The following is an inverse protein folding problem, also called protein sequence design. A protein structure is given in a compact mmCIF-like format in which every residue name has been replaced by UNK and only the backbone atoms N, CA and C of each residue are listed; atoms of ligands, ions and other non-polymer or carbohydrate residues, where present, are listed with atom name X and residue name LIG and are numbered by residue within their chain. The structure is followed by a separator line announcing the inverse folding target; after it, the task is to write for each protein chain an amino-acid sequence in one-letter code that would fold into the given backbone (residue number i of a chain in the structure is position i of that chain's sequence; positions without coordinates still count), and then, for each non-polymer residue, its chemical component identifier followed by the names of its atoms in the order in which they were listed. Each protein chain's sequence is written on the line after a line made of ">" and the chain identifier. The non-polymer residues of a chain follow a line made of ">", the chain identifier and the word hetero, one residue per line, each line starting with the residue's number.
data_IF_300121108304
#
_entry.id   IF_300121108304
#
_cell.length_a   1.000
_cell.length_b   1.000
_cell.length_c   1.000
_cell.angle_alpha   90.00
_cell.angle_beta   90.00
_cell.angle_gamma   90.00
#
_symmetry.space_group_name_H-M   'P 1'
#
loop_
_entity.id
_entity.type
_entity.pdbx_description
1 polymer ?
#
# COMPACT_ATOMS: atom_id res chain seq x y z
N UNK A 1 -2.42 4.49 27.40
CA UNK A 1 -1.24 3.08 27.11
C UNK A 1 -1.65 2.14 26.77
N UNK A 2 -2.00 2.30 25.55
CA UNK A 2 -2.45 0.96 24.93
C UNK A 2 -2.11 0.35 23.27
N UNK A 3 -0.65 0.58 23.64
CA UNK A 3 -0.18 0.86 22.03
C UNK A 3 1.15 -0.35 22.35
N UNK A 4 1.41 -0.51 22.94
CA UNK A 4 2.48 -1.65 23.26
C UNK A 4 2.60 -2.58 22.22
N UNK A 5 3.21 -3.18 21.33
CA UNK A 5 2.81 -4.52 20.46
C UNK A 5 3.97 -5.49 21.27
N UNK A 6 2.63 -6.42 21.36
CA UNK A 6 3.00 -8.18 21.77
C UNK A 6 3.18 -8.47 20.22
N UNK A 7 4.69 -8.93 20.44
CA UNK A 7 5.44 -9.68 19.26
C UNK A 7 5.09 -10.60 18.67
N UNK A 8 3.78 -11.43 19.95
CA UNK A 8 2.93 -12.46 19.29
C UNK A 8 2.27 -12.48 18.47
N UNK A 9 1.56 -10.87 18.03
CA UNK A 9 0.34 -10.74 17.40
C UNK A 9 1.03 -9.84 15.95
N UNK A 10 2.35 -10.12 15.86
CA UNK A 10 2.83 -9.21 14.63
C UNK A 10 2.65 -11.19 13.38
N UNK A 11 2.20 -10.36 12.21
CA UNK A 11 1.95 -11.64 10.97
C UNK A 11 3.44 -11.87 10.39
N UNK A 12 3.95 -12.73 9.96
CA UNK A 12 5.11 -13.04 9.13
C UNK A 12 6.23 -12.58 9.56
N UNK A 13 6.67 -12.69 11.21
CA UNK A 13 7.34 -11.86 11.51
C UNK A 13 8.93 -11.62 11.18
N UNK A 14 9.41 -12.96 10.66
CA UNK A 14 10.76 -12.86 10.05
C UNK A 14 10.88 -12.90 8.27
N UNK A 15 9.38 -12.15 7.73
CA UNK A 15 9.41 -11.63 6.26
C UNK A 15 11.10 -10.91 5.75
N UNK A 16 11.77 -10.14 6.42
CA UNK A 16 13.10 -10.04 6.15
C UNK A 16 14.50 -10.79 5.90
N UNK A 17 13.72 -11.57 6.93
CA UNK A 17 15.21 -12.89 7.14
C UNK A 17 14.84 -14.29 6.46
N UNK A 18 13.65 -14.75 5.97
CA UNK A 18 13.03 -15.46 5.00
C UNK A 18 12.12 -15.18 3.65
N UNK A 19 12.41 -15.76 2.31
CA UNK A 19 12.09 -14.84 1.23
C UNK A 19 10.70 -16.08 1.26
N UNK A 20 10.45 -17.38 1.50
CA UNK A 20 9.31 -17.94 2.29
C UNK A 20 8.42 -17.18 2.89
N UNK A 21 8.66 -16.53 3.96
CA UNK A 21 7.59 -15.80 4.68
C UNK A 21 7.60 -14.83 3.96
N UNK A 22 8.59 -13.99 2.86
CA UNK A 22 8.14 -12.84 2.49
C UNK A 22 6.86 -13.05 1.24
N UNK A 23 7.28 -14.13 0.75
CA UNK A 23 6.33 -14.31 -0.81
C UNK A 23 5.26 -14.75 0.25
N UNK A 24 4.98 -15.17 1.09
CA UNK A 24 3.61 -15.35 1.86
C UNK A 24 2.77 -14.42 1.85
N UNK A 25 3.53 -13.23 2.59
CA UNK A 25 3.42 -11.76 3.22
C UNK A 25 2.63 -10.73 1.99
N UNK A 26 3.61 -11.36 0.90
CA UNK A 26 2.83 -10.55 -0.66
C UNK A 26 1.24 -11.25 -0.71
N UNK A 27 1.66 -12.89 -0.66
CA UNK A 27 0.48 -13.48 -1.60
C UNK A 27 -1.24 -13.42 -0.41
N UNK A 28 -0.94 -12.93 0.79
CA UNK A 28 -1.25 -12.23 1.97
C UNK A 28 -2.61 -10.90 1.20
N UNK A 29 -0.98 -10.08 0.83
CA UNK A 29 -1.79 -8.57 0.22
C UNK A 29 -2.35 -8.56 -1.05
N UNK A 30 -1.78 -9.31 -1.55
CA UNK A 30 -2.58 -10.14 -3.13
C UNK A 30 -4.26 -10.08 -2.93
N UNK A 31 -4.54 -11.35 -2.00
CA UNK A 31 -5.40 -12.19 -1.69
C UNK A 31 -6.52 -10.80 -0.83
N UNK A 32 -6.15 -10.27 -0.11
CA UNK A 32 -6.66 -8.90 0.50
C UNK A 32 -7.51 -7.93 -0.29
N UNK A 33 -6.59 -7.30 -1.29
CA UNK A 33 -6.93 -6.67 -2.12
C UNK A 33 -8.00 -7.09 -3.39
N UNK A 34 -7.67 -8.89 -3.79
CA UNK A 34 -8.62 -9.56 -4.45
C UNK A 34 -9.90 -9.61 -4.00
N UNK A 35 -10.09 -9.57 -2.45
CA UNK A 35 -11.22 -9.85 -1.83
C UNK A 35 -12.09 -8.66 -1.70
N UNK A 36 -11.48 -7.49 -1.39
CA UNK A 36 -11.56 -6.04 -0.59
C UNK A 36 -12.49 -5.52 -2.31
N UNK A 37 -11.62 -5.44 -3.67
CA UNK A 37 -12.26 -4.77 -4.51
C UNK A 37 -12.56 -5.95 -5.96
N UNK A 38 -12.05 -7.05 -6.07
CA UNK A 38 -12.59 -8.15 -6.83
C UNK A 38 -14.47 -8.59 -6.29
N UNK A 39 -14.42 -8.42 -5.59
CA UNK A 39 -16.53 -8.69 -5.49
C UNK A 39 -17.39 -6.84 -5.80
N UNK A 40 -16.01 -6.06 -5.82
CA UNK A 40 -16.90 -4.54 -6.36
C UNK A 40 -16.26 -4.27 -8.01
N UNK A 41 -15.77 -4.80 -8.91
CA UNK A 41 -15.64 -5.00 -10.14
C UNK A 41 -14.86 -3.71 -10.28
N UNK A 42 -13.76 -3.52 -9.48
CA UNK A 42 -12.85 -2.67 -9.37
C UNK A 42 -11.45 -3.24 -9.53
N UNK A 43 -10.93 -2.99 -11.14
CA UNK A 43 -9.49 -3.94 -11.69
C UNK A 43 -8.58 -2.85 -10.79
N UNK A 44 -7.74 -3.43 -10.60
CA UNK A 44 -5.94 -2.77 -10.32
C UNK A 44 -5.07 -3.93 -10.70
N UNK A 45 -3.83 -2.98 -10.77
CA UNK A 45 -2.44 -4.10 -11.56
C UNK A 45 -1.40 -3.51 -10.35
N UNK A 46 -0.49 -4.48 -10.78
CA UNK A 46 1.04 -3.48 -9.64
C UNK A 46 1.80 -2.52 -10.89
N UNK A 47 2.45 -1.96 -9.95
CA UNK A 47 2.71 -0.55 -10.80
C UNK A 47 4.13 -0.61 -10.59
N UNK A 48 4.55 -0.43 -9.23
CA UNK A 48 6.46 -0.62 -8.94
C UNK A 48 6.83 -1.67 -9.58
N UNK A 49 8.62 -1.48 -10.35
CA UNK A 49 8.96 -2.62 -10.27
C UNK A 49 9.68 -3.00 -9.05
N UNK A 50 9.56 -4.41 -8.71
CA UNK A 50 10.16 -4.86 -7.41
C UNK A 50 11.34 -6.05 -7.88
N UNK A 51 11.50 -5.79 -9.04
CA UNK A 51 13.25 -6.43 -9.65
C UNK A 51 13.95 -6.02 -9.91
N UNK A 52 15.74 -6.37 -9.82
CA UNK A 52 16.50 -5.77 -10.23
C UNK A 52 16.63 -5.44 -11.70
N UNK A 53 17.65 -5.00 -12.19
CA UNK A 53 17.83 -4.97 -14.08
C UNK A 53 18.16 -5.97 -14.09
N UNK A 54 18.60 -7.09 -13.54
CA UNK A 54 18.88 -8.77 -13.76
C UNK A 54 17.99 -9.60 -13.56
N UNK A 55 16.48 -9.14 -12.81
CA UNK A 55 15.27 -9.96 -13.35
C UNK A 55 15.68 -10.58 -11.71
N UNK A 56 16.32 -10.24 -10.48
CA UNK A 56 16.07 -11.15 -8.97
C UNK A 56 15.53 -9.86 -8.67
N UNK A 57 14.55 -10.70 -7.81
CA UNK A 57 13.38 -10.10 -6.88
C UNK A 57 14.29 -9.11 -5.95
N UNK A 58 13.64 -8.14 -5.36
CA UNK A 58 13.78 -7.35 -4.30
C UNK A 58 13.23 -7.88 -3.09
N UNK A 59 13.97 -7.26 -2.05
CA UNK A 59 13.00 -8.13 -0.61
C UNK A 59 13.42 -7.28 0.43
N UNK A 60 12.79 -5.88 0.23
CA UNK A 60 13.07 -5.01 0.84
C UNK A 60 11.64 -4.71 1.84
N UNK A 61 11.00 -5.06 1.07
CA UNK A 61 9.31 -4.55 1.54
C UNK A 61 8.76 -3.37 0.92
N UNK A 62 9.95 -2.68 0.26
CA UNK A 62 9.39 -0.99 0.18
C UNK A 62 9.22 -0.85 -1.40
N UNK A 63 8.30 -1.23 -2.02
CA UNK A 63 6.84 -1.63 -1.19
C UNK A 63 6.79 -3.27 -1.10
N UNK A 64 6.32 -3.67 -0.23
CA UNK A 64 5.52 -5.27 -0.04
C UNK A 64 4.68 -5.59 -1.17
N UNK A 65 3.19 -4.42 -1.38
CA UNK A 65 2.22 -4.57 -2.36
C UNK A 65 2.07 -2.97 -3.36
N UNK A 66 1.88 -2.83 -4.03
CA UNK A 66 1.46 -1.98 -4.61
C UNK A 66 -0.02 -2.54 -5.41
N UNK A 67 -0.74 -1.03 -6.01
CA UNK A 67 -1.97 -1.15 -6.79
C UNK A 67 -2.01 0.03 -7.02
N UNK A 68 -2.01 -0.04 -8.43
CA UNK A 68 -2.71 1.31 -9.37
C UNK A 68 -4.39 0.66 -9.98
N UNK A 69 -5.09 1.88 -9.49
CA UNK A 69 -6.80 1.42 -9.68
C UNK A 69 -6.91 2.67 -11.02
N UNK A 70 -6.91 1.87 -12.34
CA UNK A 70 -7.42 3.21 -13.78
C UNK A 70 -7.92 3.74 -13.52
N UNK A 71 -9.65 3.78 -13.13
CA UNK A 71 -10.51 3.89 -12.72
C UNK A 71 -10.90 5.15 -12.35
N UNK A 72 -10.03 5.15 -10.89
CA UNK A 72 -10.08 6.64 -9.83
C UNK A 72 -8.80 7.08 -10.31
N UNK A 73 -7.67 6.35 -11.04
CA UNK A 73 -6.71 6.59 -11.21
C UNK A 73 -5.77 7.73 -10.16
N UNK A 74 -6.32 6.27 -8.94
CA UNK A 74 -4.85 6.71 -7.65
C UNK A 74 -3.91 5.00 -7.41
N UNK A 75 -3.35 5.26 -6.86
CA UNK A 75 -1.81 4.40 -6.70
C UNK A 75 -2.04 4.10 -5.09
N UNK A 76 -2.04 2.62 -4.39
CA UNK A 76 -1.83 2.56 -3.14
C UNK A 76 -0.32 1.86 -3.39
N UNK A 77 0.41 2.11 -2.20
CA UNK A 77 1.79 1.47 -1.72
C UNK A 77 1.79 0.42 -0.33
N UNK A 78 2.18 -0.05 -0.14
CA UNK A 78 1.85 -0.73 1.49
C UNK A 78 3.85 -1.38 1.27
N UNK A 79 4.04 -0.55 2.58
CA UNK A 79 5.06 -1.35 3.30
C UNK A 79 5.35 -1.46 4.39
N UNK A 80 5.73 -2.54 4.81
CA UNK A 80 5.60 -3.72 5.75
C UNK A 80 7.08 -3.29 6.16
N UNK A 81 7.00 -3.14 7.51
CA UNK A 81 8.40 -3.40 8.35
C UNK A 81 8.09 -4.00 9.63
N UNK A 82 9.23 -4.38 10.29
CA UNK A 82 9.32 -5.34 11.51
C UNK A 82 9.32 -3.94 12.49
N UNK A 83 8.19 -4.02 13.36
CA UNK A 83 8.47 -2.80 14.30
C UNK A 83 9.72 -2.75 15.20
N UNK A 84 10.17 -1.72 15.96
CA UNK A 84 10.65 -0.84 16.96
C UNK A 84 10.18 -1.16 18.19
N UNK A 85 10.20 -1.23 19.58
CA UNK A 85 9.50 -0.66 20.49
C UNK A 85 9.23 0.18 20.59
N UNK A 86 8.07 0.64 20.61
CA UNK A 86 7.02 2.02 20.96
C UNK A 86 6.80 2.05 19.71
N UNK A 87 6.91 1.85 18.65
CA UNK A 87 6.61 2.41 17.36
C UNK A 87 5.08 2.46 16.99
N UNK A 88 4.33 2.77 16.32
CA UNK A 88 2.75 2.59 15.70
C UNK A 88 2.50 1.78 15.10
N UNK A 89 1.48 1.23 15.07
CA UNK A 89 1.64 -0.34 14.15
C UNK A 89 1.28 -0.06 12.51
N UNK A 90 0.78 1.39 12.46
CA UNK A 90 0.21 1.93 11.03
C UNK A 90 0.43 3.63 11.51
N UNK A 91 1.25 3.73 10.06
CA UNK A 91 1.42 5.46 9.78
C UNK A 91 1.06 5.42 8.51
N UNK A 92 0.93 6.36 7.72
CA UNK A 92 0.33 6.89 5.99
C UNK A 92 0.74 8.11 6.15
N UNK A 93 0.40 8.64 4.39
CA UNK A 93 0.51 9.80 3.65
C UNK A 93 0.53 9.60 2.18
N UNK A 94 -0.05 10.69 2.27
CA UNK A 94 -0.67 10.78 0.64
C UNK A 94 0.48 11.62 -0.42
N UNK A 95 0.76 11.26 -1.15
CA UNK A 95 2.24 11.48 -2.23
C UNK A 95 1.23 11.64 -3.91
N UNK A 96 2.11 11.50 -4.62
CA UNK A 96 2.05 11.76 -5.91
C UNK A 96 3.06 10.78 -6.80
N UNK A 97 2.75 10.72 -8.28
CA UNK A 97 3.70 9.57 -9.12
C UNK A 97 3.13 10.79 -9.99
N UNK A 98 4.63 11.18 -11.12
CA UNK A 98 5.80 10.50 -10.57
C UNK A 98 6.03 11.81 -9.54
N UNK A 99 6.93 11.11 -8.82
CA UNK A 99 7.59 12.39 -8.19
C UNK A 99 8.46 13.23 -8.94
N UNK A 100 9.30 14.11 -7.99
CA UNK A 100 10.07 14.96 -9.00
C UNK A 100 11.57 14.34 -9.74
N UNK A 101 11.32 12.87 -8.85
CA UNK A 101 12.87 12.26 -8.92
C UNK A 101 12.41 10.55 -9.94
N UNK A 102 10.83 10.52 -10.50
CA UNK A 102 10.30 9.71 -11.51
C UNK A 102 10.21 9.81 -12.69
N UNK A 103 10.81 9.14 -14.10
CA UNK A 103 10.57 9.93 -15.49
C UNK A 103 9.38 9.22 -15.81
N UNK A 104 8.76 10.12 -16.74
CA UNK A 104 6.99 10.07 -16.78
C UNK A 104 6.76 9.31 -18.04
N UNK A 105 8.01 8.29 -18.68
CA UNK A 105 7.23 7.55 -19.32
C UNK A 105 7.49 6.50 -19.07
N UNK A 106 6.63 6.02 -17.51
CA UNK A 106 6.52 4.70 -17.24
C UNK A 106 4.85 5.16 -16.36
N UNK A 107 3.94 6.10 -16.47
CA UNK A 107 3.32 6.02 -16.04
C UNK A 107 1.92 5.44 -16.68
N UNK A 108 0.99 4.66 -15.38
CA UNK A 108 0.29 3.67 -16.08
C UNK A 108 -0.84 4.42 -16.27
N UNK A 109 -1.66 3.83 -17.96
CA UNK A 109 -2.75 4.79 -18.35
C UNK A 109 -3.94 4.95 -17.73
N UNK A 110 -4.83 5.55 -17.07
CA UNK A 110 -6.32 6.01 -16.49
C UNK A 110 -7.16 5.29 -17.76
N UNK A 111 -8.33 4.95 -16.72
CA UNK A 111 -9.45 4.76 -18.03
C UNK A 111 -9.65 5.49 -18.51
N UNK A 112 -9.78 7.34 -17.95
CA UNK A 112 -10.13 8.41 -18.45
C UNK A 112 -9.10 8.79 -18.62
N UNK A 113 -9.11 8.77 -19.93
CA UNK A 113 -7.30 9.64 -21.08
C UNK A 113 -7.63 10.89 -20.91
N UNK A 114 -8.56 11.46 -20.47
CA UNK A 114 -8.24 12.81 -20.31
C UNK A 114 -7.47 13.25 -18.62
N UNK A 115 -7.03 12.37 -18.23
CA UNK A 115 -6.03 12.56 -16.67
C UNK A 115 -4.82 11.90 -16.98
N UNK A 116 -4.11 11.63 -18.38
CA UNK A 116 -3.27 10.64 -18.70
C UNK A 116 -2.18 11.42 -18.26
N UNK A 117 -2.06 13.19 -18.42
CA UNK A 117 -0.76 14.22 -17.65
C UNK A 117 -1.06 14.42 -16.59
N UNK A 118 -2.03 14.09 -15.74
CA UNK A 118 -2.58 14.71 -14.22
C UNK A 118 -1.85 13.90 -13.53
N UNK A 119 -1.03 14.12 -12.20
CA UNK A 119 -0.10 13.15 -11.60
C UNK A 119 -1.23 12.19 -10.84
N UNK A 120 -0.59 11.04 -10.42
CA UNK A 120 -1.83 10.22 -9.80
C UNK A 120 -1.27 10.21 -7.90
N UNK A 121 -2.51 10.89 -7.53
CA UNK A 121 -2.24 10.92 -6.08
C UNK A 121 -2.45 9.45 -5.65
N UNK A 122 -1.24 8.73 -4.91
CA UNK A 122 -0.57 7.74 -4.20
C UNK A 122 -1.19 7.84 -2.46
N UNK A 123 -1.84 7.18 -2.28
CA UNK A 123 -1.86 6.63 -0.27
C UNK A 123 -0.92 5.68 -0.52
N UNK A 124 0.05 6.38 0.48
CA UNK A 124 1.48 4.82 1.17
C UNK A 124 1.19 4.71 2.66
N UNK A 125 0.85 3.11 2.40
CA UNK A 125 0.81 3.07 4.26
C UNK A 125 1.91 2.35 4.94
N UNK A 126 2.15 2.76 5.74
CA UNK A 126 3.43 2.29 6.54
C UNK A 126 3.06 1.31 7.58
N UNK A 127 3.45 -0.06 7.45
CA UNK A 127 2.48 -0.97 8.98
C UNK A 127 3.60 -2.18 9.30
N UNK A 128 3.13 -2.29 10.45
CA UNK A 128 3.38 -3.27 11.31
C UNK A 128 2.26 -4.55 11.27
N UNK A 129 2.22 -5.86 10.41
CA UNK A 129 1.14 -6.62 9.98
C UNK A 129 0.48 -7.07 11.20
N UNK A 130 -0.76 -6.13 11.82
CA UNK A 130 -1.14 -6.61 12.45
C UNK A 130 -2.53 -7.32 12.21
N UNK A 131 -3.32 -8.00 13.31
CA UNK A 131 -5.05 -7.97 12.89
C UNK A 131 -5.69 -6.50 12.82
N UNK A 132 -5.39 -5.38 13.89
CA UNK A 132 -5.85 -4.14 14.73
C UNK A 132 -5.19 -3.07 12.46
N UNK A 133 -3.78 -3.49 12.67
CA UNK A 133 -3.39 -2.29 11.37
C UNK A 133 -4.52 -3.12 10.03
N UNK A 134 -4.49 -4.06 9.72
CA UNK A 134 -5.37 -4.40 8.85
C UNK A 134 -6.54 -4.23 8.97
N UNK A 135 -7.58 -4.02 9.76
CA UNK A 135 -8.94 -3.32 9.86
C UNK A 135 -8.35 -2.17 9.16
N UNK A 136 -7.67 -1.12 9.67
CA UNK A 136 -7.56 -0.08 9.79
C UNK A 136 -6.98 0.45 7.95
N UNK A 137 -6.13 -0.32 7.50
CA UNK A 137 -6.07 -0.73 5.79
C UNK A 137 -7.08 -0.68 5.12
N UNK A 138 -8.33 -1.78 6.09
CA UNK A 138 -9.35 -1.75 5.03
C UNK A 138 -9.88 -0.67 5.04
N UNK A 139 -10.29 0.33 6.49
CA UNK A 139 -11.07 1.46 6.27
C UNK A 139 -10.48 2.69 5.20
N UNK A 140 -9.27 2.82 5.27
CA UNK A 140 -8.56 3.55 4.42
C UNK A 140 -8.44 3.17 2.77
N UNK A 141 -8.84 1.92 2.51
CA UNK A 141 -8.51 1.77 1.30
C UNK A 141 -9.96 1.92 0.27
N UNK A 142 -11.15 1.77 1.70
CA UNK A 142 -12.31 1.72 1.33
C UNK A 142 -12.69 3.02 1.02
N UNK A 143 -12.28 3.94 1.71
CA UNK A 143 -12.66 5.90 1.56
C UNK A 143 -11.62 6.23 0.39
N UNK A 144 -10.22 5.45 -0.27
CA UNK A 144 -9.40 6.23 -0.55
C UNK A 144 -9.76 5.74 -2.18
N UNK A 145 -10.17 4.06 -2.32
CA UNK A 145 -10.75 3.89 -3.46
C UNK A 145 -12.09 3.92 -3.54
N UNK A 146 -13.30 3.41 -3.17
CA UNK A 146 -14.72 3.08 -3.36
C UNK A 146 -15.43 4.22 -3.25
N UNK A 147 -15.00 4.85 -2.07
CA UNK A 147 -15.83 6.39 -1.49
C UNK A 147 -14.94 7.56 -2.82
N UNK A 148 -13.75 7.21 -3.05
CA UNK A 148 -13.20 8.30 -4.07
C UNK A 148 -12.69 9.38 -3.32
N UNK A 149 -12.32 9.27 -1.98
CA UNK A 149 -12.19 10.93 -1.43
C UNK A 149 -11.05 11.44 -1.97
N UNK A 150 -10.80 12.82 -1.91
CA UNK A 150 -9.41 13.58 -2.20
C UNK A 150 -8.38 13.23 -1.69
N UNK A 151 -7.21 13.74 -1.61
CA UNK A 151 -6.06 14.00 -0.79
C UNK A 151 -6.18 14.83 0.67
N UNK A 152 -6.71 15.84 0.81
CA UNK A 152 -7.39 16.65 2.08
C UNK A 152 -8.35 15.70 2.89
N UNK A 153 -8.73 15.13 2.61
CA UNK A 153 -9.76 13.82 3.48
C UNK A 153 -8.96 12.91 3.79
N UNK A 154 -8.52 12.49 3.60
CA UNK A 154 -7.59 11.42 3.39
C UNK A 154 -6.28 11.39 4.28
N UNK A 155 -5.92 12.54 3.97
CA UNK A 155 -4.96 13.16 4.98
C UNK A 155 -5.60 13.62 6.67
N UNK A 156 -6.97 14.02 6.55
CA UNK A 156 -7.26 14.31 7.79
C UNK A 156 -7.85 12.78 8.68
N UNK A 157 -8.29 11.52 7.11
CA UNK A 157 -9.02 10.26 7.86
C UNK A 157 -7.11 9.32 8.67
N UNK A 158 -6.04 9.82 8.07
CA UNK A 158 -4.87 9.66 8.33
C UNK A 158 -4.33 9.87 9.64
N UNK A 159 -4.84 11.14 9.84
CA UNK A 159 -4.32 11.69 11.03
C UNK A 159 -5.01 11.26 12.90
N UNK A 160 -6.65 10.77 12.21
CA UNK A 160 -7.17 10.28 13.21
C UNK A 160 -6.95 8.71 13.84
N UNK A 161 -5.73 8.08 13.56
CA UNK A 161 -5.40 6.99 13.71
C UNK A 161 -4.24 6.95 14.66
N UNK A 162 -4.10 8.27 15.30
CA UNK A 162 -3.42 8.34 16.10
C UNK A 162 -3.69 9.46 17.24
#
# INVERSE_FOLDING_TARGET
>A
MENAISTNDIMFSTFLENQRVYNLAEAYWRRFFQRLFGQQDVPFQGFYNKHFGNGQKIYDANPIFDAYFPLQHKLVRIIQYFPEPNDLFLTGWVDYFPSDELDDDQKPQPTNLSRKDDPIPELVISLAMTKKALLQVKELLEQWILEDIGREEMEQALKALN
#
